data_IF_159873089204
#
_entry.id   IF_159873089204
#
_cell.length_a   1.000
_cell.length_b   1.000
_cell.length_c   1.000
_cell.angle_alpha   90.00
_cell.angle_beta   90.00
_cell.angle_gamma   90.00
#
_symmetry.space_group_name_H-M   'P 1'
#
loop_
_entity.id
_entity.type
_entity.pdbx_description
1 polymer ?
#
# COMPACT_ATOMS: atom_id res chain seq x y z
N UNK A 1 26.66 16.77 34.81
CA UNK A 1 26.03 15.69 36.13
C UNK A 1 25.45 14.92 34.74
N UNK A 2 26.49 13.55 35.25
CA UNK A 2 25.72 12.66 34.32
C UNK A 2 24.42 11.91 34.54
N UNK A 3 23.67 11.65 33.54
CA UNK A 3 22.38 10.80 33.37
C UNK A 3 22.61 10.05 34.08
N UNK A 4 21.42 9.79 35.31
CA UNK A 4 21.31 8.44 36.21
C UNK A 4 20.79 7.53 35.23
N UNK A 5 21.35 6.41 34.93
CA UNK A 5 21.47 5.11 33.41
C UNK A 5 20.39 4.76 34.71
N UNK A 6 19.10 4.60 34.28
CA UNK A 6 17.62 3.98 34.72
C UNK A 6 17.43 2.67 33.65
N UNK A 7 18.14 1.49 33.72
CA UNK A 7 17.93 0.44 33.15
C UNK A 7 18.26 0.56 31.88
N UNK A 8 17.73 1.66 30.43
CA UNK A 8 19.05 1.72 29.27
C UNK A 8 18.08 3.02 28.72
N UNK A 9 18.98 3.56 27.72
CA UNK A 9 19.06 5.00 26.99
C UNK A 9 18.15 5.19 25.72
N UNK A 10 17.11 4.45 25.47
CA UNK A 10 15.69 4.42 25.20
C UNK A 10 14.32 4.31 26.19
N UNK A 11 14.80 4.03 27.32
CA UNK A 11 13.85 3.69 28.51
C UNK A 11 12.61 2.36 28.10
N UNK A 12 12.84 1.99 27.41
CA UNK A 12 12.72 0.46 26.51
C UNK A 12 12.10 -0.33 27.62
N UNK A 13 12.83 -0.74 28.51
CA UNK A 13 12.70 -2.04 29.38
C UNK A 13 11.87 -1.33 30.63
N UNK A 14 12.16 -0.28 31.01
CA UNK A 14 10.64 0.47 32.33
C UNK A 14 9.73 0.87 31.28
N UNK A 15 9.61 0.85 29.81
CA UNK A 15 8.43 1.22 29.18
C UNK A 15 7.82 0.24 28.77
N UNK A 16 8.36 -1.08 28.56
CA UNK A 16 7.90 -2.50 28.94
C UNK A 16 6.90 -3.20 29.79
N UNK A 17 7.62 -2.19 31.24
CA UNK A 17 6.95 -2.62 32.54
C UNK A 17 6.09 -2.07 32.82
N UNK A 18 5.75 -0.93 32.46
CA UNK A 18 4.56 0.23 32.38
C UNK A 18 3.79 0.40 31.50
N UNK A 19 3.80 -0.10 30.57
CA UNK A 19 3.52 -0.64 29.53
C UNK A 19 2.02 -2.03 29.61
N UNK A 20 3.16 -2.78 30.67
CA UNK A 20 2.31 -3.88 30.78
C UNK A 20 1.32 -3.60 32.18
N UNK A 21 1.80 -3.27 33.09
CA UNK A 21 0.71 -2.56 34.44
C UNK A 21 -0.20 -1.84 33.87
N UNK A 22 -0.33 -0.92 32.55
CA UNK A 22 -1.38 0.29 31.84
C UNK A 22 -2.30 -0.57 32.12
N UNK A 23 -1.62 -1.78 30.55
CA UNK A 23 -2.37 -2.18 29.91
C UNK A 23 -3.43 -3.84 31.12
N UNK A 24 -2.73 -3.58 31.96
CA UNK A 24 -4.08 -5.01 32.57
C UNK A 24 -4.94 -3.72 33.29
N UNK A 25 -4.46 -2.66 34.08
CA UNK A 25 -5.53 -2.02 34.61
C UNK A 25 -6.11 -0.57 33.48
N UNK A 26 -6.17 -0.77 32.24
CA UNK A 26 -6.83 -0.93 31.45
C UNK A 26 -7.74 -1.19 30.94
N UNK A 27 -7.17 -2.69 31.03
CA UNK A 27 -8.49 -4.05 30.96
C UNK A 27 -9.31 -4.10 32.03
N UNK A 28 -9.22 -3.76 33.29
CA UNK A 28 -10.08 -4.03 33.91
C UNK A 28 -11.07 -3.00 33.95
N UNK A 29 -10.92 -1.48 34.08
CA UNK A 29 -11.73 -0.42 33.99
C UNK A 29 -12.39 -0.84 32.44
N UNK A 30 -12.00 -1.06 30.88
CA UNK A 30 -12.63 -1.07 30.14
C UNK A 30 -13.66 -2.16 30.29
N UNK A 31 -13.69 -3.13 31.18
CA UNK A 31 -14.28 -4.30 31.32
C UNK A 31 -15.60 -4.17 31.93
N UNK A 32 -15.11 -2.82 33.19
CA UNK A 32 -16.45 -2.38 33.69
C UNK A 32 -17.26 -0.83 33.43
N UNK A 33 -16.61 -0.10 32.50
CA UNK A 33 -17.54 0.91 31.85
C UNK A 33 -18.50 1.13 30.57
N UNK A 34 -18.25 0.28 30.08
CA UNK A 34 -18.81 0.36 28.62
C UNK A 34 -19.03 1.31 27.98
N UNK A 35 -18.29 2.61 27.11
CA UNK A 35 -18.59 3.10 26.39
C UNK A 35 -17.94 4.67 26.51
N UNK A 36 -17.21 5.05 25.20
CA UNK A 36 -17.02 6.54 24.77
C UNK A 36 -15.99 6.22 23.42
N UNK A 37 -16.79 5.34 22.48
CA UNK A 37 -16.27 4.66 21.43
C UNK A 37 -16.20 5.35 19.96
N UNK A 38 -17.04 6.33 19.40
CA UNK A 38 -17.25 7.41 18.33
C UNK A 38 -15.86 8.00 17.31
N UNK A 39 -15.30 8.54 18.54
CA UNK A 39 -14.16 9.75 18.08
C UNK A 39 -12.58 8.82 17.52
N UNK A 40 -12.47 7.56 18.33
CA UNK A 40 -11.65 6.76 18.21
C UNK A 40 -11.99 5.77 17.80
N UNK A 41 -13.01 5.45 17.27
CA UNK A 41 -12.92 4.71 16.00
C UNK A 41 -13.13 5.38 14.53
N UNK A 42 -13.87 6.45 14.52
CA UNK A 42 -13.49 7.35 13.41
C UNK A 42 -12.14 7.90 12.82
N UNK A 43 -11.21 8.15 13.66
CA UNK A 43 -9.39 7.80 13.43
C UNK A 43 -8.78 6.71 13.17
N UNK A 44 -9.55 5.39 14.18
CA UNK A 44 -8.57 4.39 13.77
C UNK A 44 -9.33 3.75 12.34
N UNK A 45 -11.04 3.79 12.21
CA UNK A 45 -11.48 3.54 11.08
C UNK A 45 -10.44 3.90 9.85
N UNK A 46 -10.08 5.79 9.65
CA UNK A 46 -9.54 6.13 8.09
C UNK A 46 -8.26 4.87 8.14
N UNK A 47 -7.30 5.07 9.15
CA UNK A 47 -6.14 3.97 9.11
C UNK A 47 -6.11 2.71 8.42
N UNK A 48 -7.63 2.17 8.91
CA UNK A 48 -7.63 0.81 8.91
C UNK A 48 -8.43 0.92 7.01
N UNK A 49 -9.16 1.40 6.73
CA UNK A 49 -9.60 2.01 5.09
C UNK A 49 -8.70 2.06 4.40
N UNK A 50 -7.87 2.89 4.97
CA UNK A 50 -6.56 3.21 3.41
C UNK A 50 -5.65 2.27 3.61
N UNK A 51 -5.03 1.48 4.57
CA UNK A 51 -4.31 -0.15 4.94
C UNK A 51 -4.79 -1.02 3.78
N UNK A 52 -6.34 -0.99 4.21
CA UNK A 52 -7.64 -2.62 3.51
C UNK A 52 -7.52 -1.72 2.08
N UNK A 53 -7.41 -0.80 1.46
CA UNK A 53 -7.81 -0.28 0.27
C UNK A 53 -6.24 -0.45 -0.58
N UNK A 54 -5.34 0.27 -0.08
CA UNK A 54 -3.85 0.03 -0.43
C UNK A 54 -4.02 -2.24 -0.20
N UNK A 55 -4.23 -2.74 0.75
CA UNK A 55 -3.82 -4.04 0.68
C UNK A 55 -4.62 -4.87 -0.28
N UNK A 56 -5.88 -4.62 -0.90
CA UNK A 56 -6.55 -4.86 -2.16
C UNK A 56 -5.72 -4.77 -3.25
N UNK A 57 -5.55 -3.55 -3.76
CA UNK A 57 -5.00 -2.85 -4.97
C UNK A 57 -3.48 -4.08 -4.79
N UNK A 58 -2.34 -4.12 -3.45
CA UNK A 58 -1.46 -4.96 -3.57
C UNK A 58 -1.87 -6.21 -4.11
N UNK A 59 -2.85 -6.72 -3.76
CA UNK A 59 -2.97 -8.35 -3.74
C UNK A 59 -3.80 -8.26 -4.94
N UNK A 60 -4.10 -7.22 -5.54
CA UNK A 60 -4.86 -7.31 -7.12
C UNK A 60 -3.32 -7.95 -8.21
N UNK A 61 -2.83 -6.58 -7.91
CA UNK A 61 -1.63 -6.60 -8.43
C UNK A 61 -0.27 -7.81 -8.45
N UNK A 62 -0.41 -8.58 -7.56
CA UNK A 62 0.44 -9.33 -7.05
C UNK A 62 -0.14 -10.71 -7.53
N UNK A 63 -1.60 -10.83 -7.55
CA UNK A 63 -2.34 -11.89 -8.14
C UNK A 63 -1.92 -11.86 -9.62
N UNK A 64 -2.36 -10.31 -9.98
CA UNK A 64 -2.33 -10.27 -11.55
C UNK A 64 -0.77 -10.86 -12.31
N UNK A 65 0.07 -9.90 -11.82
CA UNK A 65 1.37 -10.63 -11.78
C UNK A 65 1.44 -12.36 -11.87
N UNK A 66 1.49 -12.87 -10.59
CA UNK A 66 1.79 -14.35 -10.36
C UNK A 66 0.97 -15.01 -11.44
N UNK A 67 -0.62 -14.78 -11.60
CA UNK A 67 -1.23 -15.51 -12.98
C UNK A 67 -0.39 -15.01 -14.12
N UNK A 68 0.02 -14.47 -14.28
CA UNK A 68 0.66 -14.12 -15.79
C UNK A 68 2.40 -15.07 -15.72
N UNK A 69 2.97 -15.10 -15.20
CA UNK A 69 4.31 -15.94 -14.69
C UNK A 69 3.86 -17.46 -14.74
N UNK A 70 2.58 -17.89 -13.99
CA UNK A 70 2.59 -19.24 -14.32
C UNK A 70 2.31 -19.66 -15.49
N UNK A 71 1.31 -18.62 -16.04
CA UNK A 71 0.38 -19.25 -17.62
C UNK A 71 1.80 -18.94 -19.02
N UNK A 72 2.34 -17.79 -19.06
CA UNK A 72 3.43 -17.82 -19.83
C UNK A 72 4.58 -18.20 -19.32
N UNK A 73 4.96 -18.84 -18.36
CA UNK A 73 6.28 -19.48 -17.93
C UNK A 73 7.58 -19.06 -17.65
N UNK A 74 7.92 -17.96 -18.62
CA UNK A 74 8.67 -16.58 -18.82
C UNK A 74 8.94 -15.93 -18.88
N UNK A 75 9.42 -14.35 -18.69
CA UNK A 75 8.99 -12.99 -19.32
C UNK A 75 10.32 -12.52 -19.76
N UNK A 76 10.32 -12.26 -21.25
CA UNK A 76 11.83 -12.30 -21.94
C UNK A 76 12.80 -11.07 -21.61
N UNK A 77 12.33 -10.06 -21.02
CA UNK A 77 12.81 -8.74 -20.56
C UNK A 77 13.79 -9.44 -19.28
N UNK A 78 13.47 -10.62 -18.38
CA UNK A 78 14.18 -10.57 -17.67
C UNK A 78 15.66 -11.78 -17.74
N UNK A 79 15.20 -12.54 -19.45
CA UNK A 79 15.87 -13.48 -19.47
C UNK A 79 17.91 -13.04 -19.79
N UNK A 80 17.94 -11.65 -19.95
CA UNK A 80 19.23 -11.49 -19.74
C UNK A 80 19.69 -10.83 -18.60
N UNK A 81 18.78 -10.66 -17.33
CA UNK A 81 19.43 -9.89 -16.09
C UNK A 81 19.69 -10.69 -15.52
N UNK A 82 18.98 -12.05 -15.84
CA UNK A 82 18.88 -13.52 -14.66
C UNK A 82 20.26 -13.80 -14.33
N UNK A 83 20.74 -14.02 -15.99
CA UNK A 83 22.12 -14.76 -16.06
C UNK A 83 23.77 -14.11 -15.53
N UNK A 84 22.98 -12.61 -15.36
CA UNK A 84 24.02 -11.75 -13.98
C UNK A 84 23.80 -11.14 -12.86
N UNK A 85 24.63 -11.67 -12.14
CA UNK A 85 24.33 -11.72 -10.62
C UNK A 85 24.01 -10.34 -9.97
N UNK A 86 25.20 -9.11 -10.39
CA UNK A 86 25.08 -7.93 -10.16
C UNK A 86 23.93 -7.20 -10.93
N UNK A 87 23.66 -7.29 -12.27
CA UNK A 87 22.71 -6.93 -12.76
C UNK A 87 21.36 -7.33 -12.23
N UNK A 88 21.44 -8.29 -11.99
CA UNK A 88 19.56 -8.81 -11.16
C UNK A 88 19.54 -8.33 -9.51
N UNK A 89 20.82 -7.72 -9.22
CA UNK A 89 21.07 -7.24 -7.50
C UNK A 89 20.52 -5.90 -7.51
N UNK A 90 20.81 -5.09 -9.03
CA UNK A 90 20.79 -3.88 -8.85
C UNK A 90 19.27 -3.54 -9.28
N UNK A 91 18.83 -4.50 -9.89
CA UNK A 91 17.22 -4.49 -10.56
C UNK A 91 16.15 -4.64 -8.87
N UNK A 92 17.00 -5.69 -8.15
CA UNK A 92 16.07 -5.89 -7.01
C UNK A 92 16.29 -4.59 -5.98
N UNK A 93 17.54 -4.19 -5.49
CA UNK A 93 17.81 -3.04 -4.86
C UNK A 93 16.78 -1.56 -5.49
N UNK A 94 17.10 -1.61 -7.17
CA UNK A 94 16.19 -0.28 -6.99
C UNK A 94 14.35 -0.49 -6.85
N UNK A 95 14.02 -2.00 -6.75
CA UNK A 95 12.93 -2.16 -7.07
C UNK A 95 12.55 -1.91 -5.44
N UNK A 96 13.27 -2.16 -4.12
CA UNK A 96 13.35 -1.82 -2.87
C UNK A 96 12.94 -0.84 -2.53
N UNK A 97 13.96 0.40 -3.07
CA UNK A 97 13.96 1.83 -2.90
C UNK A 97 12.53 2.64 -3.78
N UNK A 98 12.20 1.92 -4.51
CA UNK A 98 11.05 2.24 -5.21
C UNK A 98 9.54 2.27 -4.31
N UNK A 99 9.74 0.81 -4.45
CA UNK A 99 8.37 0.35 -3.26
C UNK A 99 8.87 1.39 -1.77
N UNK A 100 9.78 1.45 -1.22
CA UNK A 100 10.23 2.21 0.20
C UNK A 100 9.47 3.29 -0.39
N UNK A 101 10.08 4.44 -1.20
CA UNK A 101 9.39 5.36 -1.54
C UNK A 101 8.02 5.62 -2.12
N UNK A 102 7.49 5.12 -2.67
CA UNK A 102 5.81 5.06 -3.28
C UNK A 102 5.12 4.86 -1.74
N UNK A 103 5.90 3.98 -0.56
CA UNK A 103 4.96 3.84 0.69
C UNK A 103 5.39 4.45 1.83
N UNK A 104 5.98 5.85 1.49
CA UNK A 104 6.45 6.58 2.66
C UNK A 104 5.04 7.31 3.05
N UNK A 105 4.20 7.72 1.92
CA UNK A 105 2.92 8.49 2.87
C UNK A 105 1.78 8.17 3.40
N UNK A 106 1.73 6.63 2.79
CA UNK A 106 0.69 6.07 4.03
C UNK A 106 1.95 5.12 5.43
N UNK A 107 2.85 5.10 5.37
CA UNK A 107 4.15 4.93 6.34
C UNK A 107 3.92 5.97 7.36
N UNK A 108 4.05 7.52 6.55
CA UNK A 108 3.77 8.81 7.58
C UNK A 108 2.28 9.02 8.28
N UNK A 109 0.90 8.46 7.29
CA UNK A 109 0.03 8.51 7.78
C UNK A 109 -0.59 7.59 8.75
N UNK A 110 0.16 6.50 8.98
CA UNK A 110 0.69 5.60 9.99
C UNK A 110 1.31 5.95 11.26
N UNK A 111 2.26 6.99 11.15
CA UNK A 111 2.91 7.28 12.12
C UNK A 111 2.30 7.87 13.54
N UNK A 112 3.18 7.28 14.75
CA UNK A 112 2.08 8.07 16.18
C UNK A 112 2.51 9.52 15.90
N UNK A 113 3.49 10.01 15.82
CA UNK A 113 3.70 11.32 15.58
C UNK A 113 2.40 12.19 15.14
N UNK A 114 1.50 11.38 14.11
CA UNK A 114 0.56 12.28 13.43
C UNK A 114 -0.51 11.90 14.44
N UNK A 115 -0.81 10.31 14.33
CA UNK A 115 -2.01 9.75 15.77
C UNK A 115 -2.25 10.63 16.63
N UNK A 116 -1.36 11.30 17.34
CA UNK A 116 -1.90 11.80 18.45
C UNK A 116 -2.01 12.79 18.77
N UNK A 117 -1.65 14.07 17.53
CA UNK A 117 -2.22 15.68 17.19
C UNK A 117 -3.79 15.61 16.35
N UNK A 118 -4.48 14.46 17.03
CA UNK A 118 -5.79 13.84 15.96
C UNK A 118 -6.74 14.86 16.04
N UNK A 119 -6.53 15.93 16.00
CA UNK A 119 -7.63 17.55 15.66
C UNK A 119 -7.92 17.47 14.28
N UNK A 120 -6.85 16.71 13.26
CA UNK A 120 -6.76 16.74 12.03
C UNK A 120 -7.18 16.04 11.34
N UNK A 121 -7.48 14.39 12.14
CA UNK A 121 -7.70 12.89 11.37
C UNK A 121 -8.81 12.65 11.20
N UNK A 122 -10.19 13.33 11.17
CA UNK A 122 -11.11 13.28 11.44
C UNK A 122 -12.10 13.00 9.80
N UNK A 123 -12.39 11.77 9.43
CA UNK A 123 -12.75 11.29 8.18
C UNK A 123 -14.33 12.27 7.90
N UNK A 124 -14.30 11.97 6.51
CA UNK A 124 -15.25 12.54 6.05
C UNK A 124 -15.16 14.14 5.40
N UNK A 125 -13.78 14.70 5.46
CA UNK A 125 -13.17 15.68 5.00
C UNK A 125 -13.99 15.72 3.64
N UNK A 126 -13.68 16.91 2.65
CA UNK A 126 -14.15 16.02 1.10
C UNK A 126 -12.88 15.76 0.26
N UNK A 127 -12.07 15.96 1.04
CA UNK A 127 -10.10 15.41 0.16
C UNK A 127 -10.31 13.97 0.31
N UNK A 128 -11.04 13.44 1.51
CA UNK A 128 -10.85 12.11 1.98
C UNK A 128 -11.81 11.21 0.83
N UNK A 129 -12.91 12.21 1.04
CA UNK A 129 -13.95 11.75 -0.56
C UNK A 129 -13.46 11.80 -2.36
N UNK A 130 -12.62 12.94 -2.21
CA UNK A 130 -12.07 12.85 -3.44
C UNK A 130 -10.97 11.52 -3.47
N UNK A 131 -9.97 11.82 -2.82
CA UNK A 131 -9.37 10.57 -2.70
C UNK A 131 -10.28 9.42 -2.80
N UNK A 132 -11.20 9.00 -2.09
CA UNK A 132 -12.13 7.25 -2.63
C UNK A 132 -12.42 7.37 -4.13
N UNK A 133 -12.50 8.42 -4.56
CA UNK A 133 -13.62 9.00 -5.77
C UNK A 133 -12.13 8.61 -6.53
N UNK A 134 -10.99 9.13 -6.88
CA UNK A 134 -9.65 8.90 -7.73
C UNK A 134 -9.41 7.47 -7.52
N UNK A 135 -9.26 6.48 -6.02
CA UNK A 135 -9.06 5.01 -5.97
C UNK A 135 -9.83 4.43 -7.05
N UNK A 136 -10.88 4.63 -6.84
CA UNK A 136 -12.37 3.87 -8.01
C UNK A 136 -12.01 3.90 -9.28
N UNK A 137 -12.05 5.34 -9.68
CA UNK A 137 -11.76 5.79 -11.00
C UNK A 137 -10.37 4.79 -11.50
N UNK A 138 -9.20 5.05 -10.74
CA UNK A 138 -8.08 4.48 -11.05
C UNK A 138 -7.99 2.86 -11.19
N UNK A 139 -8.45 2.58 -10.44
CA UNK A 139 -8.82 1.23 -9.92
C UNK A 139 -9.55 0.38 -11.38
N UNK A 140 -10.62 1.31 -12.08
CA UNK A 140 -11.49 1.29 -12.80
C UNK A 140 -10.77 0.90 -14.19
N UNK A 141 -9.88 2.16 -13.89
CA UNK A 141 -8.85 2.31 -15.58
C UNK A 141 -8.24 1.57 -15.85
N UNK A 142 -7.14 1.24 -14.51
CA UNK A 142 -5.93 0.22 -14.30
C UNK A 142 -6.58 -1.27 -14.66
N UNK A 143 -7.58 -1.65 -14.69
CA UNK A 143 -8.35 -2.87 -14.26
C UNK A 143 -8.78 -3.21 -15.80
N UNK A 144 -9.27 -2.12 -16.19
CA UNK A 144 -9.82 -2.22 -17.63
C UNK A 144 -8.73 -2.23 -18.50
N UNK A 145 -8.10 -1.65 -19.00
CA UNK A 145 -6.83 -1.72 -19.66
C UNK A 145 -5.77 -2.56 -19.60
N UNK A 146 -5.64 -3.61 -18.38
CA UNK A 146 -5.13 -5.08 -18.51
C UNK A 146 -5.40 -5.88 -18.57
N UNK A 147 -6.84 -6.04 -18.26
CA UNK A 147 -7.92 -6.79 -18.72
C UNK A 147 -7.96 -6.83 -20.46
N UNK A 148 -8.25 -5.97 -20.98
CA UNK A 148 -8.06 -5.78 -22.89
C UNK A 148 -6.74 -6.02 -22.93
N UNK A 149 -5.62 -5.83 -22.58
CA UNK A 149 -4.09 -6.45 -23.03
C UNK A 149 -4.32 -7.84 -22.80
N UNK A 150 -4.82 -8.50 -21.12
CA UNK A 150 -4.54 -9.62 -21.30
C UNK A 150 -5.42 -10.75 -22.24
N UNK A 151 -6.29 -10.03 -22.82
CA UNK A 151 -7.42 -10.40 -23.73
C UNK A 151 -6.72 -10.58 -25.02
N UNK A 152 -6.81 -9.28 -25.33
CA UNK A 152 -5.64 -9.00 -26.61
C UNK A 152 -4.30 -10.15 -27.26
N UNK A 153 -3.33 -10.73 -25.80
CA UNK A 153 -2.48 -11.13 -25.97
C UNK A 153 -2.81 -13.00 -26.14
N UNK A 154 -4.15 -13.22 -25.67
CA UNK A 154 -4.95 -14.34 -24.79
C UNK A 154 -5.36 -14.93 -26.59
N UNK A 155 -5.40 -14.01 -27.35
CA UNK A 155 -5.83 -13.89 -29.05
C UNK A 155 -5.01 -13.77 -30.14
N UNK A 156 -4.20 -14.37 -29.51
CA UNK A 156 -2.23 -14.50 -30.44
C UNK A 156 -2.58 -13.60 -31.68
N UNK A 157 -2.32 -12.17 -31.38
CA UNK A 157 -1.88 -11.56 -32.33
C UNK A 157 -1.01 -11.47 -33.16
N UNK A 158 -0.78 -10.19 -33.91
CA UNK A 158 0.87 -10.45 -34.93
C UNK A 158 1.71 -10.13 -34.02
N UNK A 159 2.75 -10.08 -33.98
CA UNK A 159 3.88 -9.81 -33.09
C UNK A 159 3.88 -8.58 -33.45
N UNK A 160 4.13 -7.44 -34.44
CA UNK A 160 4.25 -6.52 -34.76
C UNK A 160 2.64 -5.56 -34.51
N UNK A 161 1.77 -6.17 -34.26
CA UNK A 161 0.34 -5.47 -33.98
C UNK A 161 0.33 -4.68 -32.33
N UNK A 162 0.13 -3.35 -32.61
CA UNK A 162 -0.36 -2.28 -30.85
C UNK A 162 -1.72 -3.04 -30.88
N UNK A 163 -2.22 -3.36 -29.42
CA UNK A 163 -3.23 -3.29 -29.38
C UNK A 163 -4.39 -1.67 -29.22
N UNK A 164 -5.03 -1.53 -29.74
CA UNK A 164 -6.10 -0.57 -30.32
C UNK A 164 -7.15 -0.42 -30.14
N UNK A 165 -7.69 -1.25 -28.85
CA UNK A 165 -8.94 -1.14 -28.53
C UNK A 165 -8.98 -0.85 -27.14
N UNK A 166 -10.43 -0.22 -27.17
CA UNK A 166 -10.60 0.30 -25.10
C UNK A 166 -9.99 1.59 -25.32
N UNK A 167 -9.55 1.67 -24.11
CA UNK A 167 -8.28 2.35 -23.15
C UNK A 167 -7.09 3.04 -24.21
N UNK A 168 -6.45 1.42 -24.63
CA UNK A 168 -5.59 1.60 -25.87
C UNK A 168 -5.57 2.12 -26.62
N UNK A 169 -6.74 2.57 -27.54
CA UNK A 169 -7.08 3.62 -28.56
C UNK A 169 -6.10 5.33 -28.27
N UNK A 170 -6.43 5.24 -27.21
CA UNK A 170 -6.47 6.78 -26.67
C UNK A 170 -4.73 7.04 -26.00
N UNK A 171 -4.54 6.17 -25.39
CA UNK A 171 -2.91 5.87 -24.81
C UNK A 171 -2.27 5.02 -24.92
N UNK A 172 -1.09 5.13 -25.04
CA UNK A 172 0.42 3.77 -25.02
C UNK A 172 -0.08 2.78 -23.85
N UNK A 173 0.05 3.87 -22.60
CA UNK A 173 0.36 3.29 -20.99
C UNK A 173 -1.11 3.63 -20.72
N UNK A 174 -2.28 3.01 -20.97
CA UNK A 174 -3.34 3.95 -20.03
C UNK A 174 -3.68 3.14 -18.41
N UNK A 175 -2.63 1.88 -18.41
CA UNK A 175 -2.57 0.96 -16.99
C UNK A 175 -1.97 2.11 -16.18
N UNK A 176 -0.96 2.89 -16.08
CA UNK A 176 -0.28 3.95 -15.43
C UNK A 176 -1.07 5.31 -15.13
N UNK A 177 -1.77 5.22 -16.28
CA UNK A 177 -2.66 6.41 -15.88
C UNK A 177 -3.86 6.11 -14.47
N UNK A 178 -3.89 4.85 -14.15
CA UNK A 178 -4.98 4.25 -13.24
C UNK A 178 -4.33 4.73 -12.25
N UNK A 179 -2.83 3.98 -12.08
CA UNK A 179 -1.56 3.54 -11.28
C UNK A 179 -1.73 4.79 -10.48
N UNK A 180 -1.46 5.91 -11.12
CA UNK A 180 -1.39 7.20 -10.66
C UNK A 180 -2.69 8.04 -10.04
N UNK A 181 -3.76 7.42 -10.42
CA UNK A 181 -4.17 7.71 -9.69
C UNK A 181 -5.38 7.57 -8.09
N UNK A 182 -4.61 5.94 -8.10
CA UNK A 182 -4.79 5.67 -6.64
C UNK A 182 -3.55 6.04 -5.59
N UNK A 183 -2.37 6.02 -6.02
CA UNK A 183 -1.08 6.80 -5.47
C UNK A 183 -1.53 8.09 -5.18
#
# INVERSE_FOLDING_TARGET
>A
MTPILVLDHFYLSISLLVTIGYQLLGFAIAWTFQFDKITDFTGGSNVFILSLLTWLLAVRLATFLLYRVLKYGSDSRFDDIRSHFFKFLGFWVGQIIWVWTISLPLTILNSPALSEHSSYAVWGKVTDILGVIFFWIGWSFETSADLRKFMYKASNPPKDKPINVGLWKWSRHPSYFGEMLCW
#
